data_IF_202264863146
#
_entry.id   IF_202264863146
#
_cell.length_a   1.000
_cell.length_b   1.000
_cell.length_c   1.000
_cell.angle_alpha   90.00
_cell.angle_beta   90.00
_cell.angle_gamma   90.00
#
_symmetry.space_group_name_H-M   'P 1'
#
loop_
_entity.id
_entity.type
_entity.pdbx_description
1 polymer ?
#
# COMPACT_ATOMS: atom_id res chain seq x y z
N UNK A 1 20.89 -5.47 -21.55
CA UNK A 1 19.93 -5.25 -20.46
C UNK A 1 20.45 -4.87 -19.12
N UNK A 2 20.44 -3.56 -18.84
CA UNK A 2 21.67 -3.09 -17.56
C UNK A 2 20.89 -3.72 -16.28
N UNK A 3 21.76 -4.16 -15.89
CA UNK A 3 21.64 -5.46 -14.09
C UNK A 3 20.96 -4.08 -13.34
N UNK A 4 20.03 -4.30 -12.56
CA UNK A 4 19.39 -3.27 -12.06
C UNK A 4 20.36 -3.09 -10.83
N UNK A 5 20.73 -1.99 -10.31
CA UNK A 5 21.37 -1.84 -9.31
C UNK A 5 20.85 -1.90 -8.05
N UNK A 6 20.22 -2.86 -7.71
CA UNK A 6 19.45 -3.09 -6.45
C UNK A 6 20.27 -3.49 -5.53
N UNK A 7 20.56 -3.21 -4.03
CA UNK A 7 21.46 -3.53 -2.99
C UNK A 7 20.76 -5.20 -2.46
N UNK A 8 22.09 -6.29 -2.91
CA UNK A 8 21.72 -7.69 -2.17
C UNK A 8 20.57 -7.49 -0.87
N UNK A 9 20.80 -6.72 0.26
CA UNK A 9 19.96 -6.48 1.25
C UNK A 9 18.46 -6.53 0.99
N UNK A 10 18.00 -5.22 -0.16
CA UNK A 10 16.35 -5.63 -0.36
C UNK A 10 15.97 -6.67 -1.01
N UNK A 11 16.75 -7.90 -1.48
CA UNK A 11 15.91 -8.88 -1.71
C UNK A 11 15.60 -10.15 -0.35
N UNK A 12 15.90 -9.22 0.70
CA UNK A 12 15.91 -10.14 2.79
C UNK A 12 14.11 -8.96 2.36
N UNK A 13 14.04 -8.00 2.24
CA UNK A 13 12.86 -7.23 2.44
C UNK A 13 11.02 -7.99 1.71
N UNK A 14 10.73 -8.79 2.96
CA UNK A 14 9.36 -9.00 2.29
C UNK A 14 8.55 -7.87 2.36
N UNK A 15 7.29 -8.18 0.89
CA UNK A 15 6.58 -7.22 0.57
C UNK A 15 5.25 -7.45 2.26
N UNK A 16 5.25 -5.75 2.28
CA UNK A 16 4.31 -5.52 3.47
C UNK A 16 2.28 -5.79 3.13
N UNK A 17 2.57 -7.15 3.73
CA UNK A 17 1.02 -7.49 3.93
C UNK A 17 -0.43 -6.06 4.49
N UNK A 18 0.22 -5.39 4.76
CA UNK A 18 -0.54 -3.86 4.84
C UNK A 18 -0.61 -3.13 4.17
N UNK A 19 0.49 -2.99 3.38
CA UNK A 19 0.39 -2.39 1.97
C UNK A 19 -0.35 -3.27 0.70
N UNK A 20 -0.11 -4.49 0.73
CA UNK A 20 -1.15 -5.22 -0.78
C UNK A 20 -2.34 -5.29 0.15
N UNK A 21 -2.63 -5.56 1.64
CA UNK A 21 -4.38 -5.15 1.88
C UNK A 21 -4.53 -3.71 1.20
N UNK A 22 -4.08 -2.89 1.55
CA UNK A 22 -4.03 -1.46 0.93
C UNK A 22 -4.49 -1.72 -0.45
N UNK A 23 -3.37 -1.69 -1.32
CA UNK A 23 -3.64 -1.66 -2.91
C UNK A 23 -4.74 -2.51 -3.31
N UNK A 24 -4.93 -3.55 -2.68
CA UNK A 24 -6.12 -4.50 -3.04
C UNK A 24 -7.90 -3.63 -2.83
N UNK A 25 -7.59 -3.21 -1.64
CA UNK A 25 -9.12 -1.92 -1.10
C UNK A 25 -9.14 -0.90 -2.43
N UNK A 26 -8.04 -1.08 -2.86
CA UNK A 26 -8.08 0.68 -3.76
C UNK A 26 -8.44 -0.13 -5.25
N UNK A 27 -7.94 -1.11 -5.65
CA UNK A 27 -8.56 -1.42 -7.01
C UNK A 27 -10.15 -1.86 -6.46
N UNK A 28 -10.49 -2.55 -5.56
CA UNK A 28 -12.14 -2.82 -5.59
C UNK A 28 -12.76 -1.21 -5.62
N UNK A 29 -12.16 -0.75 -4.72
CA UNK A 29 -12.76 0.68 -5.31
C UNK A 29 -12.55 1.74 -6.46
N UNK A 30 -11.48 1.38 -6.75
CA UNK A 30 -11.64 1.57 -8.54
C UNK A 30 -12.27 1.05 -9.29
N UNK A 31 -12.96 0.20 -9.33
CA UNK A 31 -14.07 -0.96 -9.76
C UNK A 31 -15.53 -0.36 -9.79
N UNK A 32 -15.63 0.77 -8.87
CA UNK A 32 -16.92 1.16 -8.32
C UNK A 32 -17.62 0.53 -6.88
N UNK A 33 -16.74 -0.83 -6.63
CA UNK A 33 -16.95 -1.15 -5.37
C UNK A 33 -17.07 -0.32 -3.87
N UNK A 34 -18.58 -0.30 -2.92
CA UNK A 34 -18.14 -0.17 -2.16
C UNK A 34 -17.66 -0.70 -0.85
N UNK A 35 -16.86 0.13 -0.57
CA UNK A 35 -15.40 -1.09 0.01
C UNK A 35 -14.86 -0.20 1.26
N UNK A 36 -15.18 -1.06 3.16
CA UNK A 36 -15.21 -0.25 3.90
C UNK A 36 -13.15 -0.62 4.58
N UNK A 37 -12.70 0.39 4.48
CA UNK A 37 -11.13 0.24 4.81
C UNK A 37 -10.19 0.42 6.23
N UNK A 38 -10.61 -0.75 5.88
CA UNK A 38 -9.45 -0.88 7.94
C UNK A 38 -8.33 -0.66 7.79
N UNK A 39 -7.49 -0.99 7.02
CA UNK A 39 -6.03 -1.18 6.85
C UNK A 39 -5.03 0.35 6.87
N UNK A 40 -5.91 1.25 6.81
CA UNK A 40 -5.20 2.75 7.08
C UNK A 40 -5.10 2.67 8.69
N UNK A 41 -3.75 3.34 9.18
CA UNK A 41 -3.88 3.74 10.55
C UNK A 41 -3.87 5.43 10.65
N UNK A 42 -3.59 5.96 9.34
CA UNK A 42 -3.78 7.52 9.57
C UNK A 42 -5.38 7.74 10.01
N UNK A 43 -5.57 9.05 10.75
CA UNK A 43 -6.62 9.69 10.41
C UNK A 43 -7.00 10.35 9.09
N UNK A 44 -8.89 10.42 9.01
CA UNK A 44 -8.81 10.44 7.54
C UNK A 44 -9.45 12.36 8.10
N UNK A 45 -8.90 12.79 9.44
CA UNK A 45 -9.48 14.49 9.67
C UNK A 45 -8.18 15.24 9.21
N UNK A 46 -8.34 16.38 8.58
CA UNK A 46 -7.65 17.27 8.42
C UNK A 46 -6.94 17.63 9.86
N UNK A 47 -5.49 18.03 9.80
CA UNK A 47 -4.84 18.80 11.14
C UNK A 47 -5.46 19.98 11.46
N UNK A 48 -5.93 20.13 12.68
CA UNK A 48 -6.06 21.12 13.31
C UNK A 48 -5.42 22.38 13.05
N UNK A 49 -5.72 24.04 13.02
CA UNK A 49 -5.17 25.05 12.82
C UNK A 49 -4.02 25.26 13.92
#
# INVERSE_FOLDING_TARGET
MTASRIAARVQRIKPSPSSAASDRANELRRQGQSIINLVVGEPDFDTPP
#
